data_IF_116512485843
#
_entry.id   IF_116512485843
#
_cell.length_a   1.000
_cell.length_b   1.000
_cell.length_c   1.000
_cell.angle_alpha   90.00
_cell.angle_beta   90.00
_cell.angle_gamma   90.00
#
_symmetry.space_group_name_H-M   'P 1'
#
loop_
_entity.id
_entity.type
_entity.pdbx_description
1 polymer ?
#
# COMPACT_ATOMS: atom_id res chain seq x y z
N UNK A 1 56.83 -0.77 -12.28
CA UNK A 1 56.99 -2.41 -11.63
C UNK A 1 55.77 -3.21 -12.12
N UNK A 2 56.29 -4.75 -12.28
CA UNK A 2 55.63 -5.72 -13.03
C UNK A 2 55.18 -6.47 -11.34
N UNK A 3 54.55 -7.15 -11.96
CA UNK A 3 53.76 -8.47 -10.41
C UNK A 3 52.31 -7.62 -10.43
N UNK A 4 51.26 -8.51 -10.48
CA UNK A 4 51.03 -9.74 -11.34
C UNK A 4 49.47 -10.16 -9.29
N UNK A 5 49.48 -11.12 -10.35
CA UNK A 5 48.22 -12.12 -9.58
C UNK A 5 47.43 -11.89 -9.20
N UNK A 6 45.61 -11.68 -9.18
CA UNK A 6 45.11 -13.17 -8.90
C UNK A 6 44.12 -13.38 -7.65
N UNK A 7 43.01 -14.07 -7.93
CA UNK A 7 42.16 -14.42 -7.16
C UNK A 7 41.95 -13.94 -5.37
N UNK A 8 41.10 -14.17 -4.43
CA UNK A 8 39.55 -15.19 -4.53
C UNK A 8 38.40 -14.81 -3.76
N UNK A 9 37.60 -15.32 -4.73
CA UNK A 9 36.00 -15.15 -3.68
C UNK A 9 36.19 -16.06 -2.49
N UNK A 10 35.74 -15.39 -1.28
CA UNK A 10 35.32 -15.75 0.25
C UNK A 10 33.33 -15.19 0.34
N UNK A 11 32.87 -16.32 -0.44
CA UNK A 11 31.90 -16.53 0.46
C UNK A 11 31.99 -17.30 1.67
N UNK A 12 31.75 -16.62 3.06
CA UNK A 12 31.51 -17.36 4.41
C UNK A 12 30.18 -17.73 4.79
N UNK A 13 29.64 -18.60 3.62
CA UNK A 13 28.56 -19.11 4.66
C UNK A 13 28.62 -20.01 5.77
N UNK A 14 28.47 -18.67 7.18
CA UNK A 14 28.06 -19.62 8.27
C UNK A 14 27.10 -20.09 8.67
N UNK A 15 26.95 -21.15 8.64
CA UNK A 15 26.18 -22.13 9.00
C UNK A 15 26.64 -22.75 9.46
N UNK A 16 26.46 -22.22 10.77
CA UNK A 16 26.49 -23.24 12.55
C UNK A 16 25.66 -24.10 13.01
N UNK A 17 25.98 -25.17 12.36
CA UNK A 17 25.13 -26.67 13.18
C UNK A 17 25.58 -26.94 14.29
N UNK A 18 25.56 -26.37 15.63
CA UNK A 18 25.65 -27.34 16.66
C UNK A 18 24.89 -28.16 16.67
N UNK A 19 25.50 -29.45 16.53
CA UNK A 19 25.33 -30.83 17.09
C UNK A 19 26.27 -30.61 18.98
N UNK A 20 25.92 -31.17 19.47
CA UNK A 20 25.33 -32.37 20.47
C UNK A 20 24.80 -32.06 21.40
N UNK A 21 23.57 -32.77 21.92
CA UNK A 21 23.70 -33.38 23.14
C UNK A 21 22.34 -34.40 23.03
N UNK A 22 22.88 -35.51 24.00
CA UNK A 22 23.01 -36.94 23.99
C UNK A 22 21.75 -37.50 25.10
N UNK A 23 20.38 -37.08 24.97
CA UNK A 23 19.31 -37.54 25.97
C UNK A 23 19.02 -39.31 25.12
N UNK A 24 19.79 -40.50 25.64
CA UNK A 24 18.90 -41.82 25.56
C UNK A 24 17.78 -42.04 26.09
N UNK A 25 16.94 -41.69 25.12
CA UNK A 25 15.38 -42.57 25.54
C UNK A 25 14.85 -43.52 24.55
N UNK A 26 15.04 -44.60 25.09
CA UNK A 26 14.74 -45.90 24.47
C UNK A 26 13.42 -45.68 24.05
N UNK A 27 13.39 -45.59 23.04
CA UNK A 27 11.39 -45.96 22.04
C UNK A 27 11.54 -47.21 22.29
N UNK A 28 10.76 -47.56 22.73
CA UNK A 28 10.66 -48.95 22.98
C UNK A 28 9.32 -48.31 21.61
N UNK A 29 9.14 -49.77 20.77
CA UNK A 29 9.15 -49.75 19.56
C UNK A 29 7.13 -50.47 20.08
N UNK A 30 6.42 -49.44 19.86
CA UNK A 30 4.69 -49.97 20.95
C UNK A 30 3.85 -49.37 18.98
N UNK A 31 3.67 -50.45 18.19
CA UNK A 31 2.68 -49.64 17.19
C UNK A 31 1.26 -49.58 17.55
N UNK A 32 1.37 -48.21 18.69
CA UNK A 32 -0.47 -48.06 19.00
C UNK A 32 -0.59 -46.88 18.62
N UNK A 33 -1.35 -46.58 17.37
CA UNK A 33 -2.68 -46.22 16.85
C UNK A 33 -2.33 -44.54 16.76
N UNK A 34 -2.12 -44.18 15.24
CA UNK A 34 -2.76 -43.43 14.71
C UNK A 34 -3.48 -41.77 15.56
N UNK A 35 -2.00 -40.86 15.83
CA UNK A 35 -2.08 -39.79 16.36
C UNK A 35 -2.15 -38.88 14.97
N UNK A 36 -2.29 -39.50 13.45
CA UNK A 36 -2.33 -38.61 12.19
C UNK A 36 -3.68 -38.08 12.01
N UNK A 37 -4.55 -38.55 13.14
CA UNK A 37 -6.13 -38.39 12.51
C UNK A 37 -6.95 -37.86 13.34
N UNK A 38 -6.47 -36.63 14.00
CA UNK A 38 -6.80 -36.01 14.89
C UNK A 38 -6.90 -34.01 14.68
N UNK A 39 -6.32 -34.17 13.64
CA UNK A 39 -6.71 -32.90 13.10
C UNK A 39 -7.93 -32.93 12.37
N UNK A 40 -9.43 -33.51 13.17
CA UNK A 40 -10.64 -33.02 13.04
C UNK A 40 -10.77 -31.19 12.88
N UNK A 41 -11.01 -31.16 11.26
CA UNK A 41 -10.83 -29.58 10.60
C UNK A 41 -11.73 -29.21 11.31
N UNK A 42 -10.90 -28.31 12.37
CA UNK A 42 -11.65 -26.85 12.26
C UNK A 42 -11.97 -26.32 11.23
N UNK A 43 -13.47 -26.01 10.76
CA UNK A 43 -13.85 -25.10 10.04
C UNK A 43 -13.83 -24.53 9.67
N UNK A 44 -12.12 -23.89 9.12
CA UNK A 44 -11.45 -22.34 9.14
C UNK A 44 -12.51 -21.23 8.23
N UNK A 45 -13.02 -21.00 8.89
CA UNK A 45 -14.21 -19.58 8.28
C UNK A 45 -13.87 -18.67 7.30
N UNK A 46 -13.17 -18.94 6.02
CA UNK A 46 -12.85 -17.81 5.29
C UNK A 46 -13.66 -17.34 3.86
N UNK A 47 -14.08 -16.05 3.42
CA UNK A 47 -14.37 -15.96 2.28
C UNK A 47 -13.97 -15.14 1.27
N UNK A 48 -14.51 -15.83 -0.19
CA UNK A 48 -13.36 -15.49 -1.60
C UNK A 48 -14.17 -13.90 -1.95
N UNK A 49 -13.34 -12.57 -2.01
CA UNK A 49 -13.73 -11.58 -2.62
C UNK A 49 -13.29 -11.17 -4.08
N UNK A 50 -14.16 -11.28 -4.89
CA UNK A 50 -13.47 -10.35 -6.14
C UNK A 50 -13.28 -9.19 -5.66
N UNK A 51 -12.46 -8.59 -6.85
CA UNK A 51 -11.83 -7.31 -6.95
C UNK A 51 -12.71 -6.28 -6.82
N UNK A 52 -13.80 -6.26 -7.36
CA UNK A 52 -15.09 -5.22 -7.32
C UNK A 52 -15.49 -5.26 -6.00
N UNK A 53 -15.60 -5.93 -5.39
CA UNK A 53 -16.14 -6.67 -3.71
C UNK A 53 -14.89 -5.72 -2.56
N UNK A 54 -13.51 -5.91 -2.96
CA UNK A 54 -12.70 -5.20 -2.28
C UNK A 54 -12.31 -3.79 -2.78
N UNK A 55 -13.00 -2.95 -3.71
CA UNK A 55 -12.73 -1.92 -4.17
C UNK A 55 -14.40 -1.00 -3.65
N UNK A 56 -14.75 -2.25 -3.66
CA UNK A 56 -16.97 -1.34 -2.73
C UNK A 56 -16.25 -1.11 -1.13
N UNK A 57 -15.61 -1.51 -0.54
CA UNK A 57 -15.52 -1.88 0.65
C UNK A 57 -13.96 -0.68 0.54
N UNK A 58 -13.38 -0.56 -0.02
CA UNK A 58 -12.46 0.84 -0.02
C UNK A 58 -12.81 1.76 -0.20
N UNK A 59 -14.25 1.95 -0.67
CA UNK A 59 -14.76 3.50 -1.24
C UNK A 59 -16.07 3.78 -0.46
N UNK A 60 -16.70 2.58 -0.12
CA UNK A 60 -17.39 3.09 1.40
C UNK A 60 -16.92 3.56 2.82
N UNK A 61 -14.93 2.58 2.92
CA UNK A 61 -14.71 3.27 3.91
C UNK A 61 -13.81 4.77 3.21
N UNK A 62 -13.87 4.69 1.91
CA UNK A 62 -13.24 6.61 1.76
C UNK A 62 -14.74 7.46 2.02
N UNK A 63 -15.69 6.79 1.75
CA UNK A 63 -17.36 7.72 1.67
C UNK A 63 -16.94 8.21 3.24
N UNK A 64 -17.29 7.18 4.31
CA UNK A 64 -17.38 7.42 5.49
C UNK A 64 -16.30 8.65 6.30
N UNK A 65 -14.90 8.31 5.92
CA UNK A 65 -13.76 9.80 6.14
C UNK A 65 -14.18 10.55 5.78
N UNK A 66 -14.68 10.61 4.82
CA UNK A 66 -15.19 11.92 4.08
C UNK A 66 -16.39 12.30 4.34
N UNK A 67 -17.25 12.22 5.10
CA UNK A 67 -17.80 12.58 5.95
C UNK A 67 -17.83 13.87 6.97
N UNK A 68 -16.48 13.80 7.56
CA UNK A 68 -15.74 14.19 8.13
C UNK A 68 -14.77 15.67 7.74
N UNK A 69 -14.05 14.63 6.82
CA UNK A 69 -12.74 15.74 6.46
C UNK A 69 -12.94 16.80 5.36
N UNK A 70 -14.20 16.05 4.86
CA UNK A 70 -14.09 16.97 3.72
C UNK A 70 -13.17 17.16 2.42
N UNK A 71 -12.67 16.44 2.17
CA UNK A 71 -11.22 16.40 1.25
C UNK A 71 -11.82 15.45 0.17
N UNK A 72 -11.58 16.08 -1.44
CA UNK A 72 -11.86 15.02 -2.87
C UNK A 72 -10.85 13.75 -2.19
N UNK A 73 -11.75 12.24 -2.71
CA UNK A 73 -12.20 11.11 -2.25
C UNK A 73 -10.66 10.83 -2.74
N UNK A 74 -9.96 11.07 -4.08
CA UNK A 74 -8.92 10.47 -4.31
C UNK A 74 -7.69 11.35 -3.46
N UNK A 75 -7.65 11.80 -2.97
CA UNK A 75 -6.80 12.56 -1.66
C UNK A 75 -7.03 11.92 -0.50
N UNK A 76 -8.25 11.77 -0.29
CA UNK A 76 -8.70 10.62 1.02
C UNK A 76 -7.90 9.32 0.85
N UNK A 77 -7.87 8.94 -0.41
CA UNK A 77 -7.37 7.25 -0.55
C UNK A 77 -5.63 7.36 -0.22
N UNK A 78 -5.28 8.75 -1.10
CA UNK A 78 -3.82 8.80 -1.01
C UNK A 78 -3.50 8.57 0.86
N UNK A 79 -4.21 9.68 1.47
CA UNK A 79 -4.18 9.67 2.78
C UNK A 79 -4.15 8.57 3.73
N UNK A 80 -5.50 7.79 3.56
CA UNK A 80 -5.60 6.62 3.89
C UNK A 80 -4.25 5.70 3.94
N UNK A 81 -4.48 5.01 2.85
CA UNK A 81 -2.83 4.05 2.14
C UNK A 81 -2.17 4.80 3.01
N UNK A 82 -1.09 6.39 3.13
CA UNK A 82 -0.75 6.77 3.94
C UNK A 82 -0.15 6.19 5.23
N UNK A 83 -1.57 6.45 5.87
CA UNK A 83 -2.01 5.60 7.49
C UNK A 83 -1.78 4.43 7.31
N UNK A 84 -1.94 3.58 6.20
CA UNK A 84 -2.34 2.50 6.34
C UNK A 84 -3.96 1.62 6.79
N UNK A 85 -4.32 2.55 6.52
CA UNK A 85 -5.91 2.42 6.51
C UNK A 85 -6.52 2.86 7.83
N UNK A 86 -5.49 3.38 9.16
CA UNK A 86 -6.03 3.88 10.53
C UNK A 86 -6.91 5.45 10.22
N UNK A 87 -7.98 5.28 10.09
CA UNK A 87 -8.86 6.60 10.42
C UNK A 87 -8.15 7.61 11.10
N UNK A 88 -8.54 6.63 12.90
CA UNK A 88 -8.25 7.44 13.86
C UNK A 88 -6.54 8.32 13.81
N UNK A 89 -6.21 7.75 13.52
CA UNK A 89 -4.77 8.45 13.06
C UNK A 89 -4.34 9.55 12.05
N UNK A 90 -5.16 9.16 11.15
CA UNK A 90 -5.70 10.17 10.05
C UNK A 90 -6.69 11.36 10.47
N UNK A 91 -7.64 11.07 11.50
CA UNK A 91 -8.33 12.02 12.18
C UNK A 91 -7.40 12.79 13.15
N UNK A 92 -6.26 12.12 14.05
CA UNK A 92 -5.94 12.78 14.76
C UNK A 92 -4.72 14.12 14.22
N UNK A 93 -4.08 13.51 12.96
CA UNK A 93 -3.25 14.60 12.43
C UNK A 93 -3.92 15.58 11.36
N UNK A 94 -5.06 15.24 11.04
CA UNK A 94 -5.41 16.21 10.43
C UNK A 94 -6.27 16.88 11.07
N UNK A 95 -6.65 16.88 12.40
CA UNK A 95 -7.38 18.06 13.46
C UNK A 95 -6.37 18.60 13.91
N UNK A 96 -4.93 18.38 14.08
CA UNK A 96 -3.61 19.34 14.92
C UNK A 96 -3.51 20.33 13.75
N UNK A 97 -2.33 21.11 14.70
CA UNK A 97 -1.69 22.15 13.53
C UNK A 97 -1.12 22.34 12.19
N UNK A 98 -0.64 21.21 11.67
CA UNK A 98 0.14 21.02 10.55
C UNK A 98 -0.31 20.20 9.33
N UNK A 99 -1.38 20.45 9.01
CA UNK A 99 -2.02 19.73 7.68
C UNK A 99 -1.34 20.20 6.53
N UNK A 100 -0.17 21.34 6.27
CA UNK A 100 0.52 21.46 5.43
C UNK A 100 1.55 20.34 5.21
N UNK A 101 2.44 19.95 6.57
CA UNK A 101 3.47 19.20 6.64
C UNK A 101 2.37 17.46 6.09
N UNK A 102 1.23 17.60 6.53
CA UNK A 102 0.41 15.92 6.31
C UNK A 102 0.96 15.84 4.59
N UNK A 103 0.06 16.86 4.18
CA UNK A 103 0.38 16.94 2.52
C UNK A 103 1.26 16.56 2.07
N UNK A 104 2.31 17.58 2.32
CA UNK A 104 3.57 17.09 1.99
C UNK A 104 4.23 16.25 2.41
N UNK A 105 4.30 15.50 3.49
CA UNK A 105 4.76 14.06 3.54
C UNK A 105 3.51 12.68 2.74
N UNK A 106 2.72 13.22 2.64
CA UNK A 106 2.10 11.72 1.57
C UNK A 106 2.57 12.81 0.34
N UNK A 107 3.07 13.76 -0.17
CA UNK A 107 3.14 13.90 -1.08
C UNK A 107 1.64 14.36 -2.11
N UNK A 108 0.98 15.26 -1.82
CA UNK A 108 -0.05 15.99 -2.18
C UNK A 108 -0.09 17.01 -2.09
N UNK A 109 -0.51 17.57 -3.09
CA UNK A 109 -1.00 19.02 -3.52
C UNK A 109 -1.73 19.60 -3.08
N UNK A 110 -1.62 19.93 -1.75
CA UNK A 110 -2.84 20.72 -0.43
C UNK A 110 -3.92 21.34 -2.45
N UNK A 111 -5.86 20.29 -1.68
CA UNK A 111 -6.51 20.72 -2.94
C UNK A 111 -7.25 21.86 -2.96
N UNK A 112 -6.79 22.90 -1.18
CA UNK A 112 -7.53 24.23 -1.59
C UNK A 112 -7.05 25.27 -1.73
N UNK A 113 -5.25 24.91 -1.99
CA UNK A 113 -4.64 26.01 -2.49
C UNK A 113 -4.82 25.62 -4.27
N UNK A 114 -5.08 26.86 -4.73
CA UNK A 114 -5.67 26.53 -6.19
C UNK A 114 -4.44 26.94 -7.08
N UNK A 115 -4.46 26.37 -8.01
CA UNK A 115 -3.65 26.87 -8.90
C UNK A 115 -4.08 28.17 -9.54
N UNK A 116 -2.93 28.95 -9.86
CA UNK A 116 -3.79 30.35 -10.57
C UNK A 116 -4.50 30.09 -11.63
N UNK A 117 -5.65 29.70 -11.48
CA UNK A 117 -6.43 29.94 -12.84
C UNK A 117 -5.98 30.91 -13.94
N UNK A 118 -5.09 30.78 -14.83
CA UNK A 118 -4.77 31.54 -16.19
C UNK A 118 -5.94 31.65 -16.82
N UNK A 119 -7.60 32.04 -16.10
CA UNK A 119 -9.15 32.33 -16.59
C UNK A 119 -8.32 33.42 -17.87
N UNK A 120 -7.61 33.51 -18.93
CA UNK A 120 -8.15 34.71 -20.14
C UNK A 120 -9.62 34.42 -20.78
N UNK A 121 -10.37 35.18 -20.01
CA UNK A 121 -11.78 35.00 -20.07
C UNK A 121 -11.73 36.12 -21.79
N UNK A 122 -11.78 34.96 -22.76
CA UNK A 122 -11.85 35.38 -24.06
C UNK A 122 -13.36 35.06 -24.24
N UNK A 123 -14.55 35.94 -23.99
CA UNK A 123 -16.04 35.56 -24.23
C UNK A 123 -16.14 35.15 -26.10
N UNK A 124 -14.50 35.71 -26.72
CA UNK A 124 -14.67 35.34 -28.34
C UNK A 124 -13.88 34.39 -28.64
N UNK A 125 -13.58 33.20 -27.58
CA UNK A 125 -12.47 31.91 -28.07
C UNK A 125 -13.08 31.30 -28.93
N UNK A 126 -12.50 30.60 -29.97
CA UNK A 126 -12.98 29.60 -31.01
C UNK A 126 -13.40 28.38 -29.88
N UNK A 127 -14.75 27.76 -30.61
CA UNK A 127 -15.41 27.05 -30.00
C UNK A 127 -15.17 25.91 -30.18
N UNK A 128 -13.73 25.63 -30.33
CA UNK A 128 -12.91 24.15 -30.34
C UNK A 128 -11.99 24.33 -29.77
N UNK A 129 -10.74 23.77 -28.95
CA UNK A 129 -9.98 23.40 -28.69
C UNK A 129 -9.07 22.12 -29.04
N UNK A 130 -7.79 22.39 -29.12
CA UNK A 130 -6.67 21.48 -29.72
C UNK A 130 -6.30 20.57 -28.45
N UNK A 131 -6.00 19.31 -28.20
CA UNK A 131 -5.55 18.32 -27.31
C UNK A 131 -4.06 18.49 -27.60
N UNK A 132 -3.34 18.93 -27.00
CA UNK A 132 -1.60 18.94 -26.24
C UNK A 132 -0.92 17.47 -26.82
N UNK A 133 -1.82 16.49 -26.77
CA UNK A 133 -0.99 15.10 -27.09
C UNK A 133 -1.34 14.46 -28.24
N UNK A 134 -2.84 14.52 -28.77
CA UNK A 134 -3.11 13.90 -30.36
C UNK A 134 -3.07 14.98 -31.12
N UNK A 135 -3.47 16.13 -30.62
CA UNK A 135 -3.50 17.50 -31.64
C UNK A 135 -4.94 17.36 -32.73
N UNK A 136 -5.84 17.04 -31.97
CA UNK A 136 -7.28 16.52 -32.79
C UNK A 136 -7.46 18.05 -32.16
N UNK A 137 -8.71 18.30 -32.92
CA UNK A 137 -9.39 19.48 -32.48
C UNK A 137 -10.98 18.99 -31.83
N UNK A 138 -10.98 19.46 -31.09
CA UNK A 138 -12.43 18.99 -30.00
C UNK A 138 -13.17 20.04 -29.72
N UNK A 139 -14.49 19.91 -28.92
CA UNK A 139 -15.58 20.96 -29.18
C UNK A 139 -15.21 21.03 -27.28
N UNK A 140 -15.23 22.74 -26.78
CA UNK A 140 -15.24 23.10 -25.54
C UNK A 140 -16.31 22.31 -25.01
N UNK A 141 -16.22 21.99 -23.93
CA UNK A 141 -17.31 21.65 -22.82
C UNK A 141 -18.13 23.36 -21.68
#
# INVERSE_FOLDING_TARGET
MDTGDDELYDADSGNESSAEDEDELSISLEPESSSREKLETEEFHYEVLSTEQIVQHMVDCIREVNTVVQIPPTITRILLNHFKWDKEKLYERYYDDDQEALFKEAHIINPYKNPPSSSKDSRFGPRTEECEICLMTIPKN
#
